data_IF_013628934953
#
_entry.id   IF_013628934953
#
_cell.length_a   1.000
_cell.length_b   1.000
_cell.length_c   1.000
_cell.angle_alpha   90.00
_cell.angle_beta   90.00
_cell.angle_gamma   90.00
#
_symmetry.space_group_name_H-M   'P 1'
#
loop_
_entity.id
_entity.type
_entity.pdbx_description
1 polymer ?
#
# COMPACT_ATOMS: atom_id res chain seq x y z
N UNK A 1 -7.27 -14.93 12.36
CA UNK A 1 -7.78 -13.16 12.06
C UNK A 1 -6.30 -12.56 12.55
N UNK A 2 -5.55 -12.89 12.07
CA UNK A 2 -4.67 -12.01 12.00
C UNK A 2 -4.36 -10.46 10.93
N UNK A 3 -4.52 -11.62 9.14
CA UNK A 3 -4.39 -10.66 8.45
C UNK A 3 -5.07 -9.47 9.03
N UNK A 4 -6.62 -9.40 8.94
CA UNK A 4 -7.49 -7.92 8.83
C UNK A 4 -6.69 -7.20 10.00
N UNK A 5 -5.92 -7.63 11.07
CA UNK A 5 -5.69 -7.20 12.31
C UNK A 5 -4.66 -6.59 11.28
N UNK A 6 -3.23 -6.98 10.69
CA UNK A 6 -2.63 -6.29 10.15
C UNK A 6 -2.49 -5.47 8.81
N UNK A 7 -4.03 -5.60 7.73
CA UNK A 7 -4.44 -4.83 7.13
C UNK A 7 -5.27 -3.51 7.45
N UNK A 8 -5.91 -3.55 8.50
CA UNK A 8 -6.36 -1.90 9.26
C UNK A 8 -5.30 -1.59 9.75
N UNK A 9 -3.85 -1.91 10.42
CA UNK A 9 -2.73 -1.18 11.20
C UNK A 9 -1.72 -0.75 9.58
N UNK A 10 -1.49 -1.15 8.58
CA UNK A 10 -0.99 -1.18 7.54
C UNK A 10 -1.70 -0.29 6.36
N UNK A 11 -1.05 0.47 5.61
CA UNK A 11 -2.15 1.26 4.49
C UNK A 11 -1.10 0.35 3.00
N UNK A 12 0.24 0.04 3.09
CA UNK A 12 0.42 -0.81 1.85
C UNK A 12 1.46 -1.36 2.34
N UNK A 13 1.55 -2.89 2.11
CA UNK A 13 2.46 -4.36 1.76
C UNK A 13 3.66 -4.48 1.10
N UNK A 14 4.70 -4.09 1.06
CA UNK A 14 5.85 -4.44 0.09
C UNK A 14 6.16 -5.99 0.40
N UNK A 15 6.17 -7.10 -0.98
CA UNK A 15 6.71 -7.75 -0.86
C UNK A 15 7.70 -8.57 -1.71
N UNK A 16 8.64 -9.16 -1.62
CA UNK A 16 9.55 -9.96 -2.37
C UNK A 16 9.11 -10.86 -3.21
N UNK A 17 9.77 -11.18 -4.40
CA UNK A 17 9.22 -12.02 -6.04
C UNK A 17 9.22 -13.50 -5.57
N UNK A 18 9.93 -13.82 -4.51
CA UNK A 18 9.55 -14.92 -3.49
C UNK A 18 8.46 -15.73 -3.01
N UNK A 19 7.75 -14.29 -2.23
CA UNK A 19 6.82 -14.75 -1.78
C UNK A 19 5.43 -14.13 -2.16
N UNK A 20 4.95 -13.09 -3.45
CA UNK A 20 4.35 -12.86 -3.97
C UNK A 20 3.57 -14.03 -4.61
N UNK A 21 3.90 -14.71 -4.96
CA UNK A 21 3.33 -16.53 -5.72
C UNK A 21 2.33 -16.90 -4.12
N UNK A 22 2.77 -16.72 -3.50
CA UNK A 22 2.02 -17.65 -2.30
C UNK A 22 0.89 -16.29 -1.64
N UNK A 23 0.77 -15.19 -1.69
CA UNK A 23 0.14 -14.50 -1.34
C UNK A 23 -0.94 -14.84 -1.77
N UNK A 24 -1.40 -14.62 -3.08
CA UNK A 24 -3.04 -15.21 -3.51
C UNK A 24 -4.07 -16.47 -2.82
N UNK A 25 -2.98 -17.30 -2.48
CA UNK A 25 -3.66 -18.58 -2.14
C UNK A 25 -3.60 -18.28 -0.54
N UNK A 26 -2.65 -17.71 0.12
CA UNK A 26 -3.00 -17.65 1.49
C UNK A 26 -3.76 -16.58 2.04
N UNK A 27 -3.23 -15.28 1.57
CA UNK A 27 -3.94 -14.15 1.94
C UNK A 27 -4.64 -13.47 1.18
N UNK A 28 -5.62 -13.72 -0.07
CA UNK A 28 -6.64 -13.49 -1.24
C UNK A 28 -7.21 -12.90 -0.72
N UNK A 29 -7.91 -13.79 0.45
CA UNK A 29 -9.41 -13.78 0.98
C UNK A 29 -9.55 -12.58 1.99
N UNK A 30 -8.51 -12.13 2.14
CA UNK A 30 -7.99 -11.21 3.62
C UNK A 30 -8.16 -9.96 2.77
N UNK A 31 -6.83 -9.80 1.83
CA UNK A 31 -6.58 -8.85 1.62
C UNK A 31 -7.21 -7.85 0.25
N UNK A 32 -7.66 -9.19 -0.27
CA UNK A 32 -8.62 -8.44 -1.59
C UNK A 32 -9.87 -7.71 -0.45
N UNK A 33 -10.31 -7.95 0.45
CA UNK A 33 -11.24 -7.51 0.97
C UNK A 33 -11.04 -6.15 1.61
N UNK A 34 -9.66 -6.36 1.85
CA UNK A 34 -9.16 -4.80 2.25
C UNK A 34 -8.48 -3.92 1.27
N UNK A 35 -8.58 -4.29 0.29
CA UNK A 35 -7.91 -3.90 -1.13
C UNK A 35 -6.69 -3.14 -0.80
N UNK A 36 -5.79 -4.17 0.24
CA UNK A 36 -4.48 -3.87 0.12
C UNK A 36 -3.83 -4.88 -0.54
N UNK A 37 -3.43 -4.43 -2.18
CA UNK A 37 -2.76 -5.49 -2.63
C UNK A 37 -1.34 -5.42 -2.39
N UNK A 38 -0.30 -5.98 -1.79
CA UNK A 38 0.92 -5.78 -1.91
C UNK A 38 1.81 -5.19 -3.56
N UNK A 39 2.78 -4.58 -3.07
CA UNK A 39 3.51 -3.81 -4.74
C UNK A 39 5.17 -4.93 -4.13
N UNK A 40 5.32 -5.27 -5.69
CA UNK A 40 6.57 -6.26 -5.45
C UNK A 40 7.61 -5.46 -5.62
N UNK A 41 8.83 -5.72 -4.54
CA UNK A 41 9.92 -5.46 -4.81
C UNK A 41 11.33 -6.23 -4.97
N UNK A 42 12.35 -5.77 -5.87
CA UNK A 42 12.94 -6.95 -6.83
C UNK A 42 14.01 -6.39 -5.67
N UNK A 43 15.41 -7.33 -5.65
CA UNK A 43 16.46 -7.44 -5.42
C UNK A 43 17.36 -6.17 -5.98
N UNK A 44 16.90 -5.47 -6.76
CA UNK A 44 18.13 -5.07 -7.37
C UNK A 44 17.68 -3.71 -6.98
N UNK A 45 16.71 -2.97 -6.03
CA UNK A 45 16.15 -1.86 -5.75
C UNK A 45 16.21 -1.27 -4.21
N UNK A 46 16.60 -0.35 -3.65
CA UNK A 46 16.68 0.00 -2.29
C UNK A 46 15.33 0.26 -1.86
N UNK A 47 15.32 -1.03 -0.66
CA UNK A 47 14.16 -0.69 0.17
C UNK A 47 13.66 0.06 0.85
N UNK A 48 14.76 1.53 1.20
CA UNK A 48 14.43 2.42 1.72
C UNK A 48 13.70 2.97 0.48
N UNK A 49 14.44 3.64 -0.64
CA UNK A 49 14.23 3.99 -1.70
C UNK A 49 12.39 3.77 -2.25
N UNK A 50 12.08 2.58 -1.90
CA UNK A 50 10.89 2.09 -2.40
C UNK A 50 9.63 2.57 -1.18
N UNK A 51 9.79 2.08 -0.23
CA UNK A 51 9.19 2.71 1.00
C UNK A 51 9.41 4.57 0.69
N UNK A 52 9.94 5.54 0.70
CA UNK A 52 9.91 6.57 0.33
C UNK A 52 8.44 6.79 -0.49
N UNK A 53 9.46 6.21 -2.14
CA UNK A 53 8.42 6.29 -3.01
C UNK A 53 6.78 5.95 -2.83
N UNK A 54 6.49 4.98 -1.92
CA UNK A 54 5.65 4.20 -1.51
C UNK A 54 4.38 5.53 -0.57
N UNK A 55 5.56 5.65 0.59
CA UNK A 55 4.90 6.85 0.83
C UNK A 55 4.19 7.99 0.41
N UNK A 56 5.43 8.60 -0.67
CA UNK A 56 4.36 9.81 -1.27
C UNK A 56 3.37 9.04 -2.28
N UNK A 57 3.51 8.55 -2.80
CA UNK A 57 2.39 7.51 -3.59
C UNK A 57 1.13 7.69 -3.15
N UNK A 58 0.27 8.13 -3.77
CA UNK A 58 -1.17 7.96 -3.17
C UNK A 58 -1.98 7.11 -4.31
N UNK A 59 -2.87 6.07 -4.11
CA UNK A 59 -3.36 5.35 -4.99
C UNK A 59 -4.75 5.97 -5.05
N UNK A 60 -5.28 6.40 -6.30
CA UNK A 60 -6.59 6.90 -6.92
C UNK A 60 -7.20 5.93 -7.73
N UNK A 61 -8.06 4.91 -6.69
CA UNK A 61 -9.38 4.27 -7.04
C UNK A 61 -10.11 4.76 -7.88
N UNK A 62 -10.29 5.03 -9.03
CA UNK A 62 -11.57 5.70 -9.86
C UNK A 62 -12.84 4.60 -8.99
N UNK A 63 -13.43 5.27 -8.72
CA UNK A 63 -15.17 4.39 -8.15
C UNK A 63 -15.86 5.48 -9.20
N UNK A 64 -17.07 4.84 -9.28
CA UNK A 64 -18.69 5.83 -9.96
C UNK A 64 -18.97 5.84 -8.88
N UNK A 65 -18.23 7.52 -8.61
CA UNK A 65 -18.87 8.24 -7.30
C UNK A 65 -18.41 9.89 -7.81
N UNK A 66 -19.19 10.67 -7.49
CA UNK A 66 -19.27 12.06 -7.73
C UNK A 66 -18.13 12.61 -7.21
N UNK A 67 -17.35 12.66 -6.15
CA UNK A 67 -16.52 13.17 -5.18
C UNK A 67 -15.39 11.69 -4.88
N UNK A 68 -14.26 12.02 -4.62
CA UNK A 68 -13.51 11.21 -4.35
C UNK A 68 -12.48 12.22 -3.31
N UNK A 69 -12.70 11.22 -2.00
CA UNK A 69 -11.85 11.53 -0.64
C UNK A 69 -10.44 10.97 -1.15
N UNK A 70 -9.28 11.17 -1.03
CA UNK A 70 -8.21 10.98 -1.21
C UNK A 70 -6.86 11.87 -0.08
N UNK A 71 -6.34 10.91 0.54
CA UNK A 71 -5.33 11.41 1.47
C UNK A 71 -3.95 12.26 0.88
N UNK A 72 -3.91 13.61 1.46
CA UNK A 72 -2.99 14.50 0.69
C UNK A 72 -1.62 14.12 1.71
N UNK A 73 -1.81 14.21 3.18
CA UNK A 73 -0.82 14.61 3.76
C UNK A 73 -1.03 13.75 5.03
N UNK A 74 0.33 13.54 5.72
CA UNK A 74 -0.17 12.94 7.31
C UNK A 74 0.17 14.27 8.11
N UNK A 75 -0.27 14.32 8.94
CA UNK A 75 0.23 15.91 10.00
C UNK A 75 1.10 16.02 10.56
N UNK A 76 2.25 14.94 10.23
CA UNK A 76 3.58 15.42 10.58
C UNK A 76 4.36 16.31 9.50
N UNK A 77 3.93 16.16 8.09
CA UNK A 77 4.68 16.51 6.77
C UNK A 77 4.59 18.12 6.86
N UNK A 78 6.16 18.25 6.70
CA UNK A 78 6.19 19.96 6.18
C UNK A 78 5.05 20.57 5.20
N UNK A 79 4.88 21.67 5.11
CA UNK A 79 3.75 22.04 3.92
C UNK A 79 5.04 22.52 2.72
N UNK A 80 6.60 22.13 2.78
CA UNK A 80 6.85 22.44 1.17
C UNK A 80 6.94 21.16 0.97
N UNK A 81 6.75 20.14 1.43
CA UNK A 81 6.45 18.69 0.98
C UNK A 81 5.34 18.41 -0.04
N UNK A 82 4.28 18.83 0.16
CA UNK A 82 2.89 18.64 -0.27
C UNK A 82 3.09 19.62 -1.73
N UNK A 83 4.02 20.56 -2.09
CA UNK A 83 3.65 21.55 -3.20
C UNK A 83 4.48 20.64 -4.10
#
# INVERSE_FOLDING_TARGET
MLVMKLAKRYHVFLTSKAIIKQIPNLLGLGLNKARKFPTLVTHQESLEAKVNETKAMVKFQLKKVLCMGVTVKNCAMDNKQIF
#
